data_IF_690231677608
#
_entry.id   IF_690231677608
#
_cell.length_a   1.000
_cell.length_b   1.000
_cell.length_c   1.000
_cell.angle_alpha   90.00
_cell.angle_beta   90.00
_cell.angle_gamma   90.00
#
_symmetry.space_group_name_H-M   'P 1'
#
loop_
_entity.id
_entity.type
_entity.pdbx_description
1 polymer ?
#
# COMPACT_ATOMS: atom_id res chain seq x y z
N UNK A 1 -13.00 8.48 -10.80
CA UNK A 1 -11.64 7.82 -10.24
C UNK A 1 -11.34 8.32 -8.97
N UNK A 2 -11.08 8.23 -8.11
CA UNK A 2 -10.29 9.09 -7.03
C UNK A 2 -9.51 9.29 -6.96
N UNK A 3 -8.42 10.37 -6.89
CA UNK A 3 -6.82 10.51 -6.83
C UNK A 3 -6.24 9.61 -5.75
N UNK A 4 -5.00 9.27 -6.15
CA UNK A 4 -3.78 8.84 -5.36
C UNK A 4 -3.95 8.84 -4.20
N UNK A 5 -4.38 8.51 -2.63
CA UNK A 5 -4.26 9.35 -1.96
C UNK A 5 -2.42 8.87 -1.24
N UNK A 6 -2.05 10.25 -0.25
CA UNK A 6 -0.88 10.07 -0.03
C UNK A 6 0.06 8.46 0.94
N UNK A 7 -1.52 7.87 1.64
CA UNK A 7 -1.49 6.33 2.01
C UNK A 7 -1.19 5.44 1.11
N UNK A 8 -1.61 5.55 -0.17
CA UNK A 8 -1.41 4.56 -1.26
C UNK A 8 -0.03 4.34 -1.45
N UNK A 9 0.76 5.72 -1.83
CA UNK A 9 1.94 5.80 -2.05
C UNK A 9 3.16 5.39 -0.78
N UNK A 10 2.23 5.65 0.38
CA UNK A 10 3.32 5.27 1.52
C UNK A 10 3.14 3.71 1.65
N UNK A 11 2.15 3.17 1.42
CA UNK A 11 2.07 1.52 1.73
C UNK A 11 2.86 1.28 0.66
N UNK A 12 3.03 1.65 -0.91
CA UNK A 12 3.61 1.15 -1.84
C UNK A 12 5.05 1.49 -1.60
N UNK A 13 5.57 2.42 -1.45
CA UNK A 13 7.04 2.62 -1.09
C UNK A 13 7.45 2.06 -0.05
N UNK A 14 6.80 1.82 1.50
CA UNK A 14 7.12 0.99 2.77
C UNK A 14 7.51 -0.75 1.99
N UNK A 15 6.13 -1.22 0.70
CA UNK A 15 6.11 -2.18 0.52
C UNK A 15 7.69 -2.87 -0.19
N UNK A 16 8.16 -1.86 -0.57
CA UNK A 16 9.43 -2.02 -2.03
C UNK A 16 10.94 -2.62 -1.16
N UNK A 17 11.24 -1.83 -0.23
CA UNK A 17 11.92 -2.29 0.67
C UNK A 17 11.69 -3.70 1.72
N UNK A 18 10.85 -3.81 2.15
CA UNK A 18 10.39 -4.61 3.00
C UNK A 18 10.17 -6.10 2.45
N UNK A 19 9.82 -5.93 1.03
CA UNK A 19 9.02 -7.37 0.36
C UNK A 19 8.24 -8.24 0.95
N UNK A 20 7.18 -7.58 1.97
CA UNK A 20 6.80 -8.56 2.98
C UNK A 20 5.53 -7.41 3.38
N UNK A 21 4.00 -7.58 3.24
CA UNK A 21 3.00 -7.03 3.22
C UNK A 21 2.64 -7.05 4.70
N UNK A 22 2.95 -8.28 5.43
CA UNK A 22 3.32 -8.01 7.44
C UNK A 22 3.98 -7.00 7.77
N UNK A 23 5.05 -7.24 7.37
CA UNK A 23 6.65 -6.00 7.59
C UNK A 23 5.71 -4.80 7.44
N UNK A 24 5.20 -4.31 6.36
CA UNK A 24 4.93 -2.79 5.79
C UNK A 24 3.47 -2.56 6.58
N UNK A 25 2.66 -3.77 6.98
CA UNK A 25 1.90 -3.42 8.15
C UNK A 25 1.98 -2.88 9.60
N UNK A 26 3.14 -3.99 9.95
CA UNK A 26 3.66 -3.67 11.43
C UNK A 26 4.09 -2.24 11.38
N UNK A 27 5.01 -1.69 10.43
CA UNK A 27 6.21 -0.49 10.30
C UNK A 27 5.01 0.72 10.00
N UNK A 28 3.56 0.58 9.38
CA UNK A 28 2.87 1.47 9.23
C UNK A 28 1.94 1.53 10.39
N UNK A 29 2.04 0.72 11.50
CA UNK A 29 1.07 0.21 12.55
C UNK A 29 -0.53 0.26 12.02
N UNK A 30 -1.30 -1.03 11.35
CA UNK A 30 -1.77 -0.99 10.47
C UNK A 30 -2.05 -2.64 10.43
N UNK A 31 -3.10 -2.94 9.48
CA UNK A 31 -3.33 -4.42 9.02
C UNK A 31 -3.25 -5.05 8.04
N UNK A 32 -2.47 -6.29 7.97
CA UNK A 32 -2.58 -6.88 6.44
C UNK A 32 -3.28 -6.63 4.94
N UNK A 33 -5.01 -6.74 5.71
CA UNK A 33 -5.66 -6.28 4.56
C UNK A 33 -5.87 -5.08 4.34
N UNK A 34 -5.37 -4.25 5.00
CA UNK A 34 -5.11 -2.61 5.06
C UNK A 34 -4.22 -2.12 3.76
N UNK A 35 -3.26 -2.49 3.92
CA UNK A 35 -2.21 -2.56 3.09
C UNK A 35 -2.50 -2.96 1.91
N UNK A 36 -2.50 -4.50 1.64
CA UNK A 36 -3.34 -4.97 0.39
C UNK A 36 -4.25 -4.16 -0.33
N UNK A 37 -5.40 -3.64 0.05
CA UNK A 37 -6.15 -2.84 -0.46
C UNK A 37 -5.97 -1.52 -0.81
N UNK A 38 -5.04 -0.44 -0.33
CA UNK A 38 -4.28 0.34 -0.50
C UNK A 38 -3.13 0.47 -1.82
N UNK A 39 -2.58 -0.54 -2.08
CA UNK A 39 -1.64 -1.60 -2.78
C UNK A 39 -3.03 -1.83 -4.23
N UNK A 40 -3.99 -2.64 -4.44
CA UNK A 40 -4.80 -2.68 -5.25
C UNK A 40 -5.61 -1.30 -5.80
N UNK A 41 -5.81 -0.40 -4.98
CA UNK A 41 -6.31 0.29 -5.46
C UNK A 41 -5.11 1.75 -5.66
N UNK A 42 -3.60 1.19 -6.06
CA UNK A 42 -3.05 2.13 -6.23
C UNK A 42 -2.77 1.82 -7.99
N UNK A 43 -2.50 0.29 -8.06
CA UNK A 43 -1.88 -0.34 -9.28
C UNK A 43 -3.53 -0.24 -10.03
N UNK A 44 -4.91 -0.42 -9.35
CA UNK A 44 -5.81 0.21 -10.40
C UNK A 44 -5.83 1.87 -11.08
N UNK A 45 -5.39 2.54 -10.40
CA UNK A 45 -5.23 4.18 -10.30
C UNK A 45 -4.10 3.85 -11.49
N UNK A 46 -3.12 3.22 -11.47
CA UNK A 46 -1.54 3.58 -12.05
C UNK A 46 -2.51 2.56 -13.51
N UNK A 47 -3.06 2.00 -13.77
CA UNK A 47 -3.00 0.21 -14.90
C UNK A 47 -2.54 -0.63 -14.97
N UNK A 48 -2.02 -0.89 -13.92
CA UNK A 48 -1.20 -2.20 -13.60
C UNK A 48 -1.92 -3.07 -13.42
#
# INVERSE_FOLDING_TARGET
MPAPTYKHLEAYVMLAPLKTIRRAAEKLNTTQPNISTRIAGLETLIGK
#
